data_IF_493948942703
#
_entry.id   IF_493948942703
#
_cell.length_a   1.000
_cell.length_b   1.000
_cell.length_c   1.000
_cell.angle_alpha   90.00
_cell.angle_beta   90.00
_cell.angle_gamma   90.00
#
_symmetry.space_group_name_H-M   'P 1'
#
loop_
_entity.id
_entity.type
_entity.pdbx_description
1 polymer ?
#
# COMPACT_ATOMS: atom_id res chain seq x y z
N UNK A 1 -15.02 13.16 5.59
CA UNK A 1 -14.25 13.81 4.31
C UNK A 1 -14.86 15.13 3.34
N UNK A 2 -14.91 15.83 3.79
CA UNK A 2 -15.77 17.14 2.19
C UNK A 2 -15.53 16.74 1.03
N UNK A 3 -14.03 16.84 1.12
CA UNK A 3 -13.67 16.73 -0.33
C UNK A 3 -12.30 15.59 -0.22
N UNK A 4 -12.13 14.48 -0.63
CA UNK A 4 -11.69 13.59 -1.23
C UNK A 4 -10.27 13.65 -1.46
N UNK A 5 -10.34 14.84 -2.31
CA UNK A 5 -8.88 15.13 -3.43
C UNK A 5 -8.28 16.39 -2.04
N UNK A 6 -8.41 17.19 -1.62
CA UNK A 6 -7.66 18.10 -0.76
C UNK A 6 -7.76 17.28 1.14
N UNK A 7 -8.59 16.56 1.10
CA UNK A 7 -8.76 15.89 2.31
C UNK A 7 -7.07 14.36 2.83
N UNK A 8 -7.47 13.79 1.67
CA UNK A 8 -6.66 12.38 1.94
C UNK A 8 -4.81 13.23 1.75
N UNK A 9 -4.43 13.73 1.45
CA UNK A 9 -3.39 14.16 1.41
C UNK A 9 -2.79 14.35 2.69
N UNK A 10 -3.86 15.04 3.81
CA UNK A 10 -3.30 15.36 4.57
C UNK A 10 -3.72 14.43 6.04
N UNK A 11 -4.13 13.23 5.46
CA UNK A 11 -4.31 11.78 6.47
C UNK A 11 -3.25 10.63 5.53
N UNK A 12 -2.61 11.13 4.43
CA UNK A 12 -1.95 9.81 3.96
C UNK A 12 -1.08 8.98 4.69
N UNK A 13 -0.33 9.71 6.26
CA UNK A 13 0.59 9.28 7.14
C UNK A 13 -0.32 8.11 7.86
N UNK A 14 -1.75 8.40 7.73
CA UNK A 14 -3.12 7.07 8.75
C UNK A 14 -3.24 6.73 7.42
N UNK A 15 -3.19 6.68 6.30
CA UNK A 15 -3.40 5.65 5.60
C UNK A 15 -2.30 4.72 5.22
N UNK A 16 -1.06 5.22 5.40
CA UNK A 16 0.07 4.25 5.40
C UNK A 16 0.55 4.24 6.34
N UNK A 17 0.05 3.55 7.58
CA UNK A 17 1.15 3.03 8.93
C UNK A 17 2.19 4.01 9.27
N UNK A 18 2.84 5.42 8.79
CA UNK A 18 3.44 6.51 8.74
C UNK A 18 3.96 6.75 9.70
N UNK A 19 2.38 7.09 10.67
CA UNK A 19 2.47 8.42 11.91
C UNK A 19 3.01 8.23 13.03
N UNK A 20 4.75 8.82 12.97
CA UNK A 20 4.96 8.95 13.83
C UNK A 20 4.42 9.20 15.40
N UNK A 21 3.64 9.84 15.71
CA UNK A 21 3.00 9.97 16.64
C UNK A 21 1.70 8.94 17.50
N UNK A 22 1.93 8.11 16.37
CA UNK A 22 0.94 6.80 16.66
C UNK A 22 -0.47 7.07 16.18
N UNK A 23 -1.15 6.17 16.18
CA UNK A 23 -2.67 6.51 15.54
C UNK A 23 -3.76 7.03 16.90
N UNK A 24 -4.19 7.94 16.83
CA UNK A 24 -5.49 7.88 17.79
C UNK A 24 -6.67 7.14 17.40
N UNK A 25 -7.55 6.52 18.15
CA UNK A 25 -8.43 6.05 17.84
C UNK A 25 -9.39 6.85 16.93
N UNK A 26 -9.91 7.86 17.67
CA UNK A 26 -11.07 8.84 17.52
C UNK A 26 -10.64 8.97 16.09
N UNK A 27 -9.68 9.57 15.58
CA UNK A 27 -8.93 9.63 13.86
C UNK A 27 -9.56 9.02 12.98
N UNK A 28 -9.04 7.39 13.23
CA UNK A 28 -9.49 6.46 12.49
C UNK A 28 -11.09 6.35 12.55
N UNK A 29 -11.96 6.63 13.58
CA UNK A 29 -12.95 6.77 13.97
C UNK A 29 -13.47 7.66 12.70
N UNK A 30 -12.76 9.06 12.53
CA UNK A 30 -13.19 10.07 11.52
C UNK A 30 -13.07 9.63 10.23
N UNK A 31 -12.51 9.00 9.71
CA UNK A 31 -11.95 8.51 8.44
C UNK A 31 -12.43 6.83 7.92
N UNK A 32 -12.80 6.47 8.57
CA UNK A 32 -12.61 4.58 8.51
C UNK A 32 -14.50 3.87 8.98
N UNK A 33 -14.74 3.38 8.74
CA UNK A 33 -16.04 2.75 8.64
C UNK A 33 -15.86 1.73 9.36
N UNK A 34 -17.01 1.21 10.30
CA UNK A 34 -16.88 0.10 11.42
C UNK A 34 -16.58 -0.66 10.78
N UNK A 35 -17.30 -1.47 9.82
CA UNK A 35 -17.39 -2.81 9.19
C UNK A 35 -15.82 -2.50 7.77
N UNK A 36 -14.65 -1.60 8.08
CA UNK A 36 -13.53 -1.61 7.19
C UNK A 36 -13.22 -2.75 6.59
N UNK A 37 -12.79 -2.61 5.29
CA UNK A 37 -11.73 -3.95 4.77
C UNK A 37 -10.32 -3.28 4.55
N UNK A 38 -9.35 -4.06 4.59
CA UNK A 38 -8.07 -3.50 4.62
C UNK A 38 -7.20 -4.80 4.23
N UNK A 39 -6.46 -4.42 3.08
CA UNK A 39 -5.77 -5.62 2.33
C UNK A 39 -4.33 -5.00 2.03
N UNK A 40 -3.64 -5.80 2.40
CA UNK A 40 -1.89 -5.41 1.70
C UNK A 40 -1.70 -6.63 1.40
N UNK A 41 -0.04 -6.67 1.39
CA UNK A 41 0.41 -7.73 0.34
C UNK A 41 0.80 -9.11 1.71
N UNK A 42 0.70 -8.22 3.04
CA UNK A 42 1.05 -9.37 4.18
C UNK A 42 0.12 -9.60 5.27
N UNK A 43 -0.81 -9.12 4.55
CA UNK A 43 -2.16 -8.90 5.73
C UNK A 43 -3.52 -8.95 5.17
N UNK A 44 -4.46 -9.28 5.63
CA UNK A 44 -6.61 -9.48 4.73
C UNK A 44 -6.93 -9.27 6.06
N UNK A 45 -7.84 -7.99 6.49
CA UNK A 45 -8.79 -7.40 7.27
C UNK A 45 -10.29 -7.78 6.79
N UNK A 46 -10.82 -8.48 6.63
CA UNK A 46 -12.05 -8.85 5.84
C UNK A 46 -13.50 -7.58 6.43
N UNK A 47 -14.13 -7.26 5.77
CA UNK A 47 -14.91 -6.45 6.14
C UNK A 47 -16.24 -7.02 7.96
N UNK A 48 -16.36 -6.64 8.43
CA UNK A 48 -16.80 -6.97 9.69
C UNK A 48 -17.18 -6.17 10.22
N UNK A 49 -17.72 -6.45 12.03
CA UNK A 49 -18.30 -5.52 12.86
C UNK A 49 -17.09 -4.50 13.74
N UNK A 50 -15.83 -5.64 13.93
CA UNK A 50 -15.01 -5.47 14.70
C UNK A 50 -13.36 -5.18 13.99
N UNK A 51 -14.12 -5.55 12.44
CA UNK A 51 -12.71 -4.88 11.31
C UNK A 51 -12.07 -3.68 11.70
N UNK A 52 -12.82 -2.66 12.16
CA UNK A 52 -12.17 -1.44 12.85
C UNK A 52 -10.86 -1.64 13.98
N UNK A 53 -11.35 -1.66 14.61
CA UNK A 53 -10.70 -2.38 16.01
C UNK A 53 -9.30 -3.24 15.79
N UNK A 54 -9.68 -4.63 14.46
CA UNK A 54 -8.50 -5.24 13.86
C UNK A 54 -7.48 -3.84 13.50
N UNK A 55 -7.81 -2.89 12.62
CA UNK A 55 -7.32 -1.92 11.77
C UNK A 55 -6.37 -1.78 12.39
N UNK A 56 -6.73 -0.91 14.01
CA UNK A 56 -6.29 -0.14 14.85
C UNK A 56 -5.24 -0.92 15.42
N UNK A 57 -5.50 -2.46 15.82
CA UNK A 57 -4.49 -3.21 16.46
C UNK A 57 -2.92 -3.17 15.36
N UNK A 58 -4.10 -3.70 14.15
CA UNK A 58 -3.00 -3.44 13.06
C UNK A 58 -1.92 -2.18 12.87
N UNK A 59 -2.28 -1.05 12.82
CA UNK A 59 -1.78 -0.64 12.71
C UNK A 59 -0.64 0.41 13.91
N UNK A 60 -0.65 -0.46 14.97
CA UNK A 60 0.07 -0.26 16.31
C UNK A 60 1.12 -1.27 16.44
N UNK A 61 0.92 -2.19 15.73
CA UNK A 61 1.99 -3.57 15.32
C UNK A 61 2.34 -2.78 14.22
N UNK A 62 2.23 -2.37 13.35
CA UNK A 62 2.97 -1.45 11.83
C UNK A 62 4.02 -0.10 12.80
N UNK A 63 3.41 0.40 13.58
CA UNK A 63 4.44 1.38 14.49
C UNK A 63 5.75 0.83 15.40
N UNK A 64 5.71 -0.60 15.65
CA UNK A 64 6.82 -0.95 16.01
C UNK A 64 7.90 -1.15 14.75
N UNK A 65 7.31 -1.58 13.58
CA UNK A 65 8.21 -2.42 12.96
C UNK A 65 8.77 -1.34 12.23
N UNK A 66 7.83 -0.30 11.60
CA UNK A 66 8.02 0.60 10.38
C UNK A 66 8.61 1.88 11.06
N UNK A 67 9.28 2.66 10.84
CA UNK A 67 10.05 3.87 11.10
C UNK A 67 9.87 4.54 9.49
N UNK A 68 8.86 5.25 9.08
CA UNK A 68 8.56 5.82 8.53
C UNK A 68 8.69 7.51 8.32
N UNK A 69 9.89 8.24 7.86
CA UNK A 69 10.11 9.68 8.05
C UNK A 69 9.51 10.49 7.60
N UNK A 70 8.95 9.83 5.93
CA UNK A 70 8.47 10.53 5.02
C UNK A 70 7.69 9.83 3.81
N UNK A 71 6.64 10.57 3.46
CA UNK A 71 5.79 9.92 2.38
C UNK A 71 5.62 11.00 1.20
N UNK A 72 5.80 10.84 0.40
CA UNK A 72 5.58 11.63 -1.06
C UNK A 72 4.37 11.05 -2.08
N UNK A 73 3.45 12.22 -1.93
CA UNK A 73 2.59 11.78 -2.67
C UNK A 73 2.68 12.14 -4.35
N UNK A 74 3.24 11.03 -5.80
CA UNK A 74 3.01 11.75 -6.81
C UNK A 74 1.61 12.19 -7.35
N UNK A 75 0.71 11.45 -7.31
CA UNK A 75 -0.41 11.59 -7.74
C UNK A 75 -1.88 10.87 -7.25
N UNK A 76 -2.85 11.77 -7.51
CA UNK A 76 -3.91 11.59 -6.77
C UNK A 76 -4.91 11.42 -7.97
N UNK A 77 -5.69 10.33 -8.11
CA UNK A 77 -6.93 10.50 -8.74
C UNK A 77 -8.36 9.75 -8.23
N UNK A 78 -9.27 10.82 -7.73
CA UNK A 78 -10.60 10.84 -7.48
C UNK A 78 -11.76 10.33 -8.78
N UNK A 79 -12.10 8.94 -8.66
CA UNK A 79 -13.30 8.78 -9.56
C UNK A 79 -14.47 8.64 -8.55
N UNK A 80 -15.40 10.21 -8.83
CA UNK A 80 -16.62 10.67 -8.25
C UNK A 80 -17.67 9.44 -9.03
N UNK A 81 -17.62 9.05 -9.69
CA UNK A 81 -18.80 8.17 -10.21
C UNK A 81 -18.80 6.44 -9.59
N UNK A 82 -17.47 6.51 -9.04
CA UNK A 82 -17.45 5.09 -8.02
C UNK A 82 -17.21 5.45 -6.88
N UNK A 83 -17.12 6.51 -6.59
CA UNK A 83 -16.62 7.06 -5.57
C UNK A 83 -15.03 6.23 -4.93
N UNK A 84 -13.94 6.48 -5.80
CA UNK A 84 -12.75 5.42 -5.70
C UNK A 84 -11.76 6.83 -5.36
N UNK A 85 -10.98 6.44 -4.91
CA UNK A 85 -9.45 7.27 -4.90
C UNK A 85 -8.05 6.51 -5.31
N UNK A 86 -7.69 6.75 -6.36
CA UNK A 86 -5.99 5.95 -6.38
C UNK A 86 -5.26 6.94 -5.73
N UNK A 87 -4.32 6.79 -4.70
CA UNK A 87 -3.10 7.05 -4.62
C UNK A 87 -1.62 6.65 -5.26
N UNK A 88 -1.18 7.07 -6.30
CA UNK A 88 0.45 6.74 -6.23
C UNK A 88 1.60 7.76 -4.94
N UNK A 89 2.07 6.70 -4.52
CA UNK A 89 3.04 7.73 -3.59
C UNK A 89 4.33 6.70 -2.94
N UNK A 90 5.81 6.80 -2.72
CA UNK A 90 6.27 7.08 -2.47
C UNK A 90 6.64 7.07 -0.98
N UNK A 91 7.14 5.79 -0.10
CA UNK A 91 7.24 5.95 0.98
C UNK A 91 8.58 5.68 1.68
N UNK A 92 9.12 6.53 2.02
CA UNK A 92 10.82 6.41 3.07
C UNK A 92 10.12 5.37 4.06
N UNK A 93 11.02 4.06 4.45
CA UNK A 93 11.16 3.22 5.36
C UNK A 93 11.85 2.92 5.46
N UNK A 94 12.01 2.70 6.81
CA UNK A 94 13.29 1.93 7.49
C UNK A 94 12.14 1.08 8.67
N UNK A 95 12.61 -0.11 8.50
CA UNK A 95 12.03 -1.15 8.94
C UNK A 95 13.35 -2.48 9.72
N UNK A 96 12.45 -2.95 10.99
CA UNK A 96 13.06 -4.14 11.57
C UNK A 96 14.93 -3.48 11.86
N UNK A 97 15.63 -4.62 12.36
CA UNK A 97 16.96 -4.64 12.34
C UNK A 97 17.79 -4.17 11.52
N UNK A 98 17.45 -3.41 10.62
CA UNK A 98 17.99 -2.55 9.07
C UNK A 98 17.52 -0.73 9.36
N UNK A 99 17.36 -0.84 10.60
CA UNK A 99 16.77 0.80 10.80
C UNK A 99 17.48 2.21 10.81
N UNK A 100 18.86 1.85 10.00
CA UNK A 100 19.73 2.92 9.38
C UNK A 100 19.64 2.66 8.03
N UNK A 101 18.95 1.69 7.41
CA UNK A 101 19.25 1.63 5.72
C UNK A 101 17.47 2.34 5.63
N UNK A 102 17.35 3.27 4.94
CA UNK A 102 16.36 4.01 3.90
C UNK A 102 16.01 3.55 2.93
N UNK A 103 14.69 3.02 2.75
CA UNK A 103 14.18 2.20 1.27
C UNK A 103 13.20 3.01 1.01
N UNK A 104 13.10 3.46 -0.11
CA UNK A 104 11.97 4.05 -0.72
C UNK A 104 11.03 2.61 -1.19
N UNK A 105 9.97 3.35 -0.89
CA UNK A 105 8.95 1.86 -1.39
C UNK A 105 8.16 2.70 -2.13
N UNK A 106 7.71 1.74 -3.39
CA UNK A 106 6.38 2.97 -4.18
C UNK A 106 4.89 2.03 -3.61
N UNK A 107 4.23 2.65 -3.26
CA UNK A 107 2.93 2.31 -2.84
C UNK A 107 1.93 2.75 -4.06
N UNK A 108 1.15 2.13 -4.05
CA UNK A 108 -0.27 2.17 -4.92
C UNK A 108 -1.54 2.07 -3.93
N UNK A 109 -1.77 2.97 -3.13
CA UNK A 109 -3.15 3.22 -2.38
C UNK A 109 -4.64 3.08 -3.00
N UNK A 110 -5.34 1.69 -3.38
CA UNK A 110 -6.70 1.98 -3.70
C UNK A 110 -7.42 2.69 -2.03
N UNK A 111 -8.31 3.49 -2.49
CA UNK A 111 -9.59 3.53 -1.23
C UNK A 111 -10.58 3.70 -2.10
N UNK A 112 -11.52 2.66 -1.27
CA UNK A 112 -13.09 2.96 -1.91
C UNK A 112 -14.09 3.61 -0.81
N UNK A 113 -14.45 4.24 -1.07
CA UNK A 113 -15.79 5.45 -0.25
C UNK A 113 -16.56 5.32 -0.42
N UNK A 114 -17.48 5.51 0.43
CA UNK A 114 -18.35 5.11 0.78
C UNK A 114 -19.16 6.42 2.00
N UNK A 115 -20.52 6.83 1.89
CA UNK A 115 -21.31 8.18 2.54
C UNK A 115 -21.21 7.57 3.50
N UNK A 116 -21.26 8.55 4.95
CA UNK A 116 -21.62 8.31 6.24
C UNK A 116 -22.97 9.28 6.26
N UNK A 117 -23.76 8.76 7.27
CA UNK A 117 -25.27 9.71 7.31
C UNK A 117 -25.45 10.67 7.40
N UNK A 118 -24.24 11.68 7.43
CA UNK A 118 -23.98 13.06 7.74
C UNK A 118 -23.32 13.68 6.16
N UNK A 119 -23.84 12.46 4.98
CA UNK A 119 -23.33 13.27 3.46
C UNK A 119 -21.79 13.28 3.80
N UNK A 120 -20.76 13.10 4.57
CA UNK A 120 -19.90 12.95 4.71
C UNK A 120 -19.31 11.63 3.84
N UNK A 121 -17.55 11.79 2.90
CA UNK A 121 -17.28 10.71 2.79
C UNK A 121 -16.31 9.85 4.13
N UNK A 122 -16.46 8.60 3.43
CA UNK A 122 -15.83 7.73 4.88
C UNK A 122 -14.98 6.71 3.92
N UNK A 123 -13.83 6.22 4.38
CA UNK A 123 -13.21 4.79 3.83
C UNK A 123 -14.02 3.47 4.25
N UNK A 124 -14.28 2.85 3.16
CA UNK A 124 -14.85 1.56 3.66
C UNK A 124 -13.74 0.63 3.41
N UNK A 125 -13.07 0.75 2.09
CA UNK A 125 -11.99 -0.49 1.82
C UNK A 125 -10.48 0.35 1.38
N UNK A 126 -9.64 -0.30 1.95
CA UNK A 126 -8.33 0.15 1.69
C UNK A 126 -7.45 -1.17 1.31
N UNK A 127 -6.92 -1.38 0.04
CA UNK A 127 -6.20 -1.83 -0.77
C UNK A 127 -4.65 -0.54 -0.72
N UNK A 128 -3.56 -1.44 -0.39
CA UNK A 128 -2.18 -1.12 -0.70
C UNK A 128 -1.22 -2.21 -1.19
N UNK A 129 -1.06 -1.38 -2.74
CA UNK A 129 -0.26 -2.65 -3.40
C UNK A 129 1.14 -2.31 -3.39
N UNK A 130 1.80 -2.49 -3.45
CA UNK A 130 3.87 -2.65 -3.27
C UNK A 130 4.04 -3.52 -4.35
N UNK A 131 5.17 -3.56 -4.89
CA UNK A 131 6.24 -4.29 -5.03
C UNK A 131 6.70 -5.52 -4.59
N UNK A 132 6.89 -6.69 -4.60
CA UNK A 132 6.96 -7.84 -3.64
C UNK A 132 8.98 -7.93 -3.08
N UNK A 133 9.62 -7.09 -4.48
CA UNK A 133 11.18 -6.70 -4.75
C UNK A 133 11.51 -5.72 -3.35
N UNK A 134 10.67 -4.60 -3.41
CA UNK A 134 10.78 -3.70 -2.50
C UNK A 134 10.35 -4.34 -1.34
N UNK A 135 9.41 -4.66 -1.01
CA UNK A 135 9.23 -5.44 0.24
C UNK A 135 9.83 -6.28 1.18
N UNK A 136 10.41 -7.25 0.29
CA UNK A 136 11.86 -8.00 0.42
C UNK A 136 12.94 -7.70 0.52
N UNK A 137 13.41 -6.38 -0.27
CA UNK A 137 14.39 -5.76 0.45
C UNK A 137 14.32 -4.82 1.44
N UNK A 138 13.16 -4.61 2.25
CA UNK A 138 13.05 -4.21 3.57
C UNK A 138 13.35 -4.77 4.59
N UNK A 139 12.71 -6.12 4.19
CA UNK A 139 13.78 -7.77 5.03
C UNK A 139 15.06 -8.32 5.27
N UNK A 140 15.77 -7.81 4.28
CA UNK A 140 16.75 -8.55 3.74
C UNK A 140 17.63 -7.48 2.98
N UNK A 141 18.22 -6.38 3.18
CA UNK A 141 18.60 -5.45 2.12
C UNK A 141 19.70 -5.77 1.22
N UNK A 142 19.60 -5.40 -0.26
CA UNK A 142 20.49 -6.11 -1.05
C UNK A 142 20.35 -7.47 -1.98
N UNK A 143 20.64 -8.34 -0.92
CA UNK A 143 20.19 -9.84 -1.15
C UNK A 143 18.99 -10.41 -2.01
N UNK A 144 17.81 -10.21 -1.50
CA UNK A 144 16.91 -10.77 -1.86
C UNK A 144 16.22 -9.98 -3.27
N UNK A 145 15.79 -8.50 -3.06
CA UNK A 145 16.19 -8.04 -4.40
C UNK A 145 16.92 -8.51 -5.81
N UNK A 146 17.92 -8.56 -5.25
CA UNK A 146 19.13 -8.63 -6.84
C UNK A 146 18.36 -10.11 -6.96
N UNK A 147 18.35 -10.79 -5.80
CA UNK A 147 18.02 -12.50 -6.29
C UNK A 147 16.31 -12.79 -7.53
N UNK A 148 15.72 -11.49 -6.90
CA UNK A 148 14.34 -11.56 -7.78
C UNK A 148 14.51 -10.43 -8.79
N UNK A 149 15.39 -9.88 -9.32
CA UNK A 149 15.43 -9.21 -10.31
C UNK A 149 16.57 -10.32 -11.34
N UNK A 150 17.84 -11.02 -10.57
CA UNK A 150 18.37 -11.87 -11.52
C UNK A 150 17.44 -13.03 -11.85
N UNK A 151 16.54 -13.93 -11.44
CA UNK A 151 15.50 -14.46 -11.42
C UNK A 151 14.71 -14.07 -12.81
N UNK A 152 14.08 -13.22 -12.77
CA UNK A 152 13.16 -12.25 -13.90
C UNK A 152 13.70 -12.04 -15.10
N UNK A 153 15.25 -11.24 -14.93
CA UNK A 153 16.10 -11.69 -16.69
C UNK A 153 16.37 -12.70 -17.07
N UNK A 154 16.68 -14.02 -16.07
CA UNK A 154 16.99 -15.42 -16.24
C UNK A 154 15.26 -16.11 -16.78
N UNK A 155 14.28 -15.98 -16.64
CA UNK A 155 12.98 -16.30 -17.22
C UNK A 155 12.74 -15.18 -18.53
N UNK A 156 12.83 -13.74 -18.63
CA UNK A 156 12.69 -13.05 -19.66
C UNK A 156 13.42 -13.70 -20.48
N UNK A 157 14.55 -14.29 -20.69
CA UNK A 157 16.10 -14.55 -21.84
C UNK A 157 15.67 -15.47 -21.98
N UNK A 158 14.92 -16.95 -20.89
CA UNK A 158 14.36 -18.44 -21.47
C UNK A 158 13.13 -17.70 -22.06
N UNK A 159 11.89 -16.67 -21.88
CA UNK A 159 11.13 -16.93 -22.83
C UNK A 159 11.29 -15.76 -24.12
N UNK A 160 12.08 -15.27 -24.26
CA UNK A 160 12.45 -14.50 -25.41
C UNK A 160 13.32 -15.64 -26.33
N UNK A 161 14.15 -16.80 -26.17
CA UNK A 161 15.00 -17.39 -26.50
C UNK A 161 13.74 -18.07 -27.21
N UNK A 162 13.05 -18.72 -26.34
CA UNK A 162 11.79 -19.73 -26.41
C UNK A 162 10.85 -18.84 -27.95
N UNK A 163 10.38 -17.97 -27.13
CA UNK A 163 9.61 -17.34 -28.43
C UNK A 163 10.17 -17.09 -30.27
N UNK A 164 11.57 -16.69 -29.69
CA UNK A 164 12.24 -16.63 -31.61
C UNK A 164 12.59 -17.95 -31.76
N UNK A 165 12.65 -19.29 -30.92
CA UNK A 165 12.91 -20.21 -31.26
C UNK A 165 11.24 -20.91 -32.49
N UNK A 166 10.27 -20.47 -31.63
CA UNK A 166 8.89 -20.42 -32.04
C UNK A 166 8.31 -19.83 -33.51
N UNK A 167 9.10 -18.79 -33.76
CA UNK A 167 8.72 -17.95 -34.67
C UNK A 167 10.08 -18.88 -36.24
N UNK A 168 10.58 -18.99 -35.82
CA UNK A 168 11.81 -20.03 -36.38
C UNK A 168 11.42 -21.48 -37.13
N UNK A 169 10.25 -21.67 -36.23
CA UNK A 169 9.64 -22.75 -36.74
C UNK A 169 7.96 -22.83 -37.15
N UNK A 170 7.80 -21.67 -37.83
CA UNK A 170 6.68 -21.31 -38.41
C UNK A 170 5.37 -21.08 -37.41
N UNK A 171 5.75 -20.73 -35.93
CA UNK A 171 4.71 -20.17 -34.84
C UNK A 171 4.30 -19.27 -35.14
N UNK A 172 3.31 -18.84 -35.92
CA UNK A 172 2.98 -16.98 -35.79
C UNK A 172 2.10 -17.18 -34.82
#
# INVERSE_FOLDING_TARGET
>A
MDDPVQDIPKIIDLILGSKNKGYNPQEVSEYYCVNLEAKNFLTYIPSGPSSRESFISLNRCYKGFIHSDRTTIHELFFNEKHNKVVIDATQYARRGLFFWIEQPIRVMVRLDLTYRSDGKYIIKRQEILCHPEELAGVFIPYLVPSLLVFQKLFFTTVCVIFGKGRELIGYK
#
